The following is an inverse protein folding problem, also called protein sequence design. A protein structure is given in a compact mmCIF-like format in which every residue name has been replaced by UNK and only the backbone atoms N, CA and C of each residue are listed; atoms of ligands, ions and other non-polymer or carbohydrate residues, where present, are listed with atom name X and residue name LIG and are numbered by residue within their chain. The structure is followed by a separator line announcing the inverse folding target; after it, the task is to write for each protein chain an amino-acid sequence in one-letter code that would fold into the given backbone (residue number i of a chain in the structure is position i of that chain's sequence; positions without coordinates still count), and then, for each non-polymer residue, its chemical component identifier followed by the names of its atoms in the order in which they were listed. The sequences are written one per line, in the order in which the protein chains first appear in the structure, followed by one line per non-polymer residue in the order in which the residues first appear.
data_IF_833098877568
#
_entry.id   IF_833098877568
#
_cell.length_a   1.000
_cell.length_b   1.000
_cell.length_c   1.000
_cell.angle_alpha   90.00
_cell.angle_beta   90.00
_cell.angle_gamma   90.00
#
_symmetry.space_group_name_H-M   'P 1'
#
loop_
_entity.id
_entity.type
_entity.pdbx_description
1 polymer ?
#
# COMPACT_ATOMS: atom_id res chain seq x y z
N UNK A 1 35.14 12.54 -22.88
CA UNK A 1 35.74 10.93 -22.58
C UNK A 1 36.03 11.19 -21.31
N UNK A 2 35.32 10.39 -20.18
CA UNK A 2 34.47 8.99 -20.55
C UNK A 2 33.35 9.10 -20.09
N UNK A 3 32.10 8.24 -20.65
CA UNK A 3 30.73 8.09 -20.25
C UNK A 3 30.78 6.38 -19.88
N UNK A 4 31.29 5.96 -18.62
CA UNK A 4 30.96 4.67 -18.06
C UNK A 4 29.86 4.55 -17.83
N UNK A 5 28.86 4.61 -18.51
CA UNK A 5 27.39 4.24 -17.73
C UNK A 5 27.43 2.99 -17.58
N UNK A 6 27.99 1.81 -15.72
CA UNK A 6 28.00 0.87 -15.56
C UNK A 6 26.33 0.64 -15.66
N UNK A 7 26.00 -0.29 -16.23
CA UNK A 7 24.66 -0.52 -16.28
C UNK A 7 24.42 -1.74 -15.47
N UNK A 8 24.00 -1.16 -14.20
CA UNK A 8 23.11 -2.03 -13.01
C UNK A 8 22.34 -2.95 -13.44
N UNK A 9 22.95 -3.98 -14.07
CA UNK A 9 21.75 -5.57 -14.17
C UNK A 9 20.99 -5.03 -12.93
N UNK A 10 19.55 -4.74 -13.08
CA UNK A 10 18.35 -4.85 -11.76
C UNK A 10 17.71 -6.82 -11.83
N UNK A 11 18.43 -7.29 -10.77
CA UNK A 11 17.71 -8.87 -10.87
C UNK A 11 16.55 -9.50 -11.41
N UNK A 12 15.78 -9.38 -12.30
CA UNK A 12 14.32 -10.19 -12.81
C UNK A 12 13.58 -10.47 -11.93
N UNK A 13 13.46 -11.04 -10.80
CA UNK A 13 13.49 -12.03 -9.91
C UNK A 13 12.84 -11.17 -8.58
N UNK A 14 12.63 -10.17 -8.72
CA UNK A 14 11.91 -9.55 -7.78
C UNK A 14 10.23 -9.66 -7.30
N UNK A 15 9.62 -10.24 -8.38
CA UNK A 15 7.98 -10.03 -8.39
C UNK A 15 7.47 -11.38 -7.61
N UNK A 16 6.36 -10.53 -6.92
CA UNK A 16 5.97 -11.60 -5.71
C UNK A 16 5.10 -13.13 -7.00
N UNK A 17 5.59 -14.13 -6.98
CA UNK A 17 5.02 -14.62 -7.00
C UNK A 17 3.72 -15.33 -6.61
N UNK A 18 2.78 -15.78 -7.37
CA UNK A 18 1.09 -16.11 -7.11
C UNK A 18 1.38 -17.66 -6.09
N UNK A 19 1.19 -17.92 -5.15
CA UNK A 19 1.30 -19.14 -4.85
C UNK A 19 0.40 -20.24 -5.41
N UNK A 20 1.03 -21.56 -6.30
CA UNK A 20 0.28 -22.42 -6.97
C UNK A 20 -1.29 -22.61 -6.63
N UNK A 21 -0.84 -23.04 -5.00
CA UNK A 21 -2.58 -23.64 -4.60
C UNK A 21 -3.59 -22.27 -5.23
N UNK A 22 -3.27 -21.16 -4.98
CA UNK A 22 -4.58 -20.23 -5.48
C UNK A 22 -4.88 -20.19 -6.85
N UNK A 23 -3.93 -20.50 -7.92
CA UNK A 23 -4.10 -20.57 -9.13
C UNK A 23 -4.55 -22.02 -9.12
N UNK A 24 -4.66 -23.55 -8.82
CA UNK A 24 -4.56 -24.53 -8.78
C UNK A 24 -6.24 -24.53 -8.33
N UNK A 25 -6.62 -23.98 -7.14
CA UNK A 25 -8.15 -23.88 -6.71
C UNK A 25 -8.97 -23.03 -7.44
N UNK A 26 -8.25 -22.09 -7.64
CA UNK A 26 -9.29 -21.03 -9.26
C UNK A 26 -9.31 -21.69 -10.11
N UNK A 27 -8.80 -22.62 -10.73
CA UNK A 27 -8.71 -23.69 -12.38
C UNK A 27 -9.67 -24.26 -12.07
N UNK A 28 -10.24 -25.43 -10.81
CA UNK A 28 -10.68 -26.01 -10.41
C UNK A 28 -12.46 -25.67 -9.75
N UNK A 29 -12.53 -24.59 -9.33
CA UNK A 29 -13.41 -24.17 -9.13
C UNK A 29 -14.27 -22.98 -10.72
N UNK A 30 -13.16 -22.72 -11.28
CA UNK A 30 -13.88 -22.16 -12.29
C UNK A 30 -14.26 -23.32 -13.64
N UNK A 31 -13.75 -25.11 -13.38
CA UNK A 31 -13.58 -25.99 -13.97
C UNK A 31 -15.64 -26.65 -13.23
N UNK A 32 -15.83 -26.67 -12.32
CA UNK A 32 -16.90 -27.21 -11.71
C UNK A 32 -18.08 -26.25 -11.08
N UNK A 33 -17.92 -24.60 -11.03
CA UNK A 33 -19.11 -23.70 -10.26
C UNK A 33 -18.19 -22.41 -10.75
N UNK A 34 -18.47 -22.17 -11.94
CA UNK A 34 -17.78 -20.61 -12.38
C UNK A 34 -18.19 -19.70 -11.33
N UNK A 35 -19.73 -19.81 -11.06
CA UNK A 35 -19.71 -18.78 -9.79
C UNK A 35 -19.42 -18.71 -8.18
N UNK A 36 -18.90 -20.12 -7.89
CA UNK A 36 -17.73 -20.25 -6.68
C UNK A 36 -16.33 -19.68 -7.52
N UNK A 37 -15.89 -19.81 -8.46
CA UNK A 37 -14.83 -19.09 -9.00
C UNK A 37 -14.91 -17.88 -8.88
N UNK A 38 -16.22 -17.09 -8.95
CA UNK A 38 -15.92 -15.45 -8.89
C UNK A 38 -16.16 -14.94 -7.50
N UNK A 39 -16.67 -15.80 -6.48
CA UNK A 39 -17.07 -15.51 -5.37
C UNK A 39 -15.36 -15.79 -4.86
N UNK A 40 -15.04 -16.67 -4.68
CA UNK A 40 -13.42 -17.02 -4.93
C UNK A 40 -12.18 -15.42 -4.86
N UNK A 41 -12.27 -15.17 -6.33
CA UNK A 41 -11.54 -14.34 -6.38
C UNK A 41 -12.32 -12.83 -6.30
N UNK A 42 -13.34 -12.36 -6.30
CA UNK A 42 -13.77 -11.56 -5.49
C UNK A 42 -13.19 -11.26 -3.79
N UNK A 43 -13.51 -12.67 -3.43
CA UNK A 43 -12.14 -12.36 -2.08
C UNK A 43 -11.16 -11.95 -1.88
N UNK A 44 -10.70 -12.37 -2.60
CA UNK A 44 -9.12 -12.25 -2.76
C UNK A 44 -8.59 -11.12 -3.05
N UNK A 45 -9.53 -10.25 -4.35
CA UNK A 45 -9.09 -8.90 -4.66
C UNK A 45 -9.57 -7.99 -4.05
N UNK A 46 -10.61 -8.47 -2.49
CA UNK A 46 -10.85 -7.27 -1.37
C UNK A 46 -10.39 -7.04 -0.55
N UNK A 47 -9.08 -8.57 -0.20
CA UNK A 47 -8.58 -8.69 1.29
C UNK A 47 -7.11 -8.43 0.75
N UNK A 48 -6.66 -6.87 1.21
CA UNK A 48 -5.44 -6.95 1.23
C UNK A 48 -4.42 -7.99 1.76
N UNK A 49 -2.89 -7.64 1.31
CA UNK A 49 -2.13 -8.82 1.68
C UNK A 49 -1.61 -8.04 2.66
N UNK A 50 -1.21 -8.16 3.97
CA UNK A 50 -0.15 -7.55 4.93
C UNK A 50 0.95 -7.94 4.69
N UNK A 51 2.23 -7.17 4.17
CA UNK A 51 3.48 -7.16 4.35
C UNK A 51 3.90 -6.57 5.62
N UNK A 52 5.12 -7.43 6.35
CA UNK A 52 6.02 -6.81 7.34
C UNK A 52 6.37 -5.21 6.54
N UNK A 53 6.47 -4.10 7.66
CA UNK A 53 6.89 -3.13 7.21
C UNK A 53 8.28 -2.98 7.62
N UNK A 54 8.96 -2.46 6.24
CA UNK A 54 10.58 -2.76 6.26
C UNK A 54 11.04 -1.69 7.48
N UNK A 55 12.80 -1.63 7.81
CA UNK A 55 13.13 -1.03 8.85
C UNK A 55 12.97 0.26 8.23
N UNK A 56 13.15 0.64 6.69
CA UNK A 56 13.51 1.99 5.79
C UNK A 56 12.24 2.87 6.07
N UNK A 57 11.24 2.27 6.36
CA UNK A 57 9.77 3.08 6.86
C UNK A 57 9.82 3.85 8.05
N UNK A 58 10.76 3.03 8.83
CA UNK A 58 10.58 3.26 10.33
C UNK A 58 10.72 4.77 10.79
N UNK A 59 11.71 5.65 10.25
CA UNK A 59 11.80 6.84 9.78
C UNK A 59 10.91 8.10 10.07
N UNK A 60 9.77 7.63 9.09
CA UNK A 60 9.01 8.33 8.45
C UNK A 60 7.90 8.16 9.48
N UNK A 61 7.34 6.23 9.70
CA UNK A 61 6.52 5.69 10.48
C UNK A 61 6.47 6.77 12.37
N UNK A 62 8.00 7.11 12.78
CA UNK A 62 8.10 7.50 14.11
C UNK A 62 7.73 8.98 14.04
N UNK A 63 8.40 9.85 13.37
CA UNK A 63 8.28 11.16 13.25
C UNK A 63 7.02 11.91 12.34
N UNK A 64 6.03 11.00 11.41
CA UNK A 64 4.90 11.73 11.53
C UNK A 64 3.67 11.65 12.73
N UNK A 65 3.28 12.75 12.82
CA UNK A 65 2.18 13.07 13.33
C UNK A 65 0.88 11.80 12.82
N UNK A 66 0.30 10.73 13.63
CA UNK A 66 -0.45 10.02 13.84
C UNK A 66 -2.24 10.17 13.93
N UNK A 67 -3.08 10.31 13.61
CA UNK A 67 -4.39 10.85 13.78
C UNK A 67 -5.59 9.46 13.14
N UNK A 68 -6.22 8.82 13.82
CA UNK A 68 -7.66 7.91 13.59
C UNK A 68 -8.30 9.05 13.13
N UNK A 69 -8.88 9.00 11.58
CA UNK A 69 -10.09 9.78 10.95
C UNK A 69 -11.10 8.78 10.61
N UNK A 70 -12.36 8.92 11.06
CA UNK A 70 -13.24 8.59 10.79
C UNK A 70 -13.87 9.49 9.62
N UNK A 71 -14.24 8.40 8.48
CA UNK A 71 -14.81 8.44 7.09
C UNK A 71 -16.25 8.18 6.93
N UNK A 72 -17.15 9.26 7.25
CA UNK A 72 -18.69 8.74 7.69
C UNK A 72 -19.39 8.26 6.70
N UNK A 73 -19.04 8.78 5.15
CA UNK A 73 -19.90 8.30 4.13
C UNK A 73 -19.36 6.86 4.00
N UNK A 74 -18.41 6.05 4.22
CA UNK A 74 -18.04 4.40 4.40
C UNK A 74 -18.00 4.28 5.26
N UNK A 75 -17.97 4.81 6.95
CA UNK A 75 -18.33 4.28 8.15
C UNK A 75 -16.99 3.43 8.49
N UNK A 76 -16.09 4.19 7.94
CA UNK A 76 -14.95 3.46 8.27
C UNK A 76 -13.60 4.26 9.07
N UNK A 77 -12.57 3.89 9.99
CA UNK A 77 -11.29 4.72 10.35
C UNK A 77 -10.12 4.55 9.68
N UNK A 78 -9.68 5.57 9.03
CA UNK A 78 -8.26 5.59 8.06
C UNK A 78 -7.38 6.33 9.17
N UNK A 79 -6.41 5.76 9.31
CA UNK A 79 -5.03 6.27 10.16
C UNK A 79 -4.10 6.97 8.61
N UNK A 80 -4.01 8.36 8.84
CA UNK A 80 -3.94 9.91 8.80
C UNK A 80 -2.10 9.56 9.59
N UNK A 81 -1.86 10.05 8.44
CA UNK A 81 -0.03 10.37 8.72
C UNK A 81 0.17 12.34 8.06
N UNK A 82 0.63 12.76 9.04
CA UNK A 82 0.83 14.14 8.81
C UNK A 82 2.79 14.48 8.90
N UNK A 83 3.81 14.37 8.25
CA UNK A 83 4.98 14.57 7.83
C UNK A 83 5.87 15.96 7.87
N UNK A 84 6.54 16.08 8.38
CA UNK A 84 6.99 17.69 8.02
C UNK A 84 6.19 18.83 8.79
N UNK A 85 6.12 20.18 8.21
CA UNK A 85 5.67 21.35 8.64
C UNK A 85 5.90 21.94 7.57
N UNK A 86 4.82 22.63 6.81
CA UNK A 86 4.78 23.62 5.90
C UNK A 86 3.67 24.14 5.56
N UNK A 87 3.19 25.53 5.21
CA UNK A 87 2.07 25.69 4.52
C UNK A 87 1.55 25.08 2.83
N UNK A 88 2.94 24.41 2.34
CA UNK A 88 2.60 23.88 1.22
C UNK A 88 2.24 22.41 1.27
N UNK A 89 1.50 21.92 1.19
CA UNK A 89 0.93 20.57 1.24
C UNK A 89 0.71 19.49 0.13
N UNK A 90 1.30 17.97 0.59
CA UNK A 90 1.11 17.47 -0.75
C UNK A 90 0.50 16.10 -0.27
N UNK A 91 -0.77 15.76 -0.37
CA UNK A 91 -1.10 14.01 -0.54
C UNK A 91 -0.09 12.90 -1.19
N UNK A 92 0.18 11.93 -0.82
CA UNK A 92 0.45 10.56 -0.95
C UNK A 92 -0.56 9.76 -0.87
N UNK A 93 -0.42 8.87 -1.97
CA UNK A 93 -1.36 7.88 -2.00
C UNK A 93 -1.18 6.56 -2.09
N UNK A 94 -0.76 5.38 -1.41
CA UNK A 94 0.01 4.50 -1.76
C UNK A 94 -1.19 3.13 -2.78
N UNK A 95 -0.27 2.21 -3.05
CA UNK A 95 -1.30 0.77 -4.21
C UNK A 95 -1.76 0.44 -3.47
N UNK A 96 -2.37 -0.55 -4.30
CA UNK A 96 -3.16 -1.81 -3.31
C UNK A 96 -2.34 -2.94 -2.39
N UNK A 97 -2.86 -2.81 -1.28
CA UNK A 97 -2.27 -3.56 -0.38
C UNK A 97 -0.80 -3.24 0.46
N UNK A 98 -0.89 -1.90 -0.17
CA UNK A 98 0.79 -0.65 0.69
C UNK A 98 0.22 -0.12 1.62
N UNK A 99 0.54 1.09 2.42
CA UNK A 99 0.63 1.66 3.59
C UNK A 99 1.01 3.30 3.22
N UNK A 100 0.67 4.38 4.33
CA UNK A 100 1.17 5.35 4.41
C UNK A 100 2.14 6.29 4.37
N UNK A 101 3.47 5.48 5.16
CA UNK A 101 4.59 5.09 4.95
C UNK A 101 5.78 4.37 3.60
N UNK A 102 4.88 4.02 3.13
CA UNK A 102 5.47 3.34 2.12
C UNK A 102 6.44 4.44 0.96
N UNK A 103 5.62 5.50 0.62
CA UNK A 103 6.54 6.60 -0.11
C UNK A 103 7.54 7.22 0.29
N UNK A 104 8.25 6.79 1.68
CA UNK A 104 8.96 7.66 2.33
C UNK A 104 10.25 8.67 1.74
N UNK A 105 10.77 7.80 0.56
CA UNK A 105 11.81 8.66 0.34
C UNK A 105 11.11 9.44 -0.82
N UNK A 106 10.29 9.53 -1.29
CA UNK A 106 9.17 10.77 -2.10
C UNK A 106 8.98 11.67 -0.67
N UNK A 107 8.62 11.19 0.07
CA UNK A 107 7.64 12.37 1.17
C UNK A 107 9.11 13.15 1.99
N UNK A 108 10.24 12.74 2.05
CA UNK A 108 11.50 13.34 2.14
C UNK A 108 11.91 14.15 1.46
N UNK A 109 12.20 13.95 0.27
CA UNK A 109 12.69 14.68 -1.15
C UNK A 109 11.34 15.67 -0.81
N UNK A 110 10.54 16.01 -0.96
CA UNK A 110 9.24 16.82 -0.88
C UNK A 110 9.47 17.62 0.26
N UNK A 111 9.97 16.80 1.98
CA UNK A 111 10.19 17.90 2.60
C UNK A 111 11.49 19.04 2.31
N UNK A 112 12.41 18.26 2.20
CA UNK A 112 13.68 18.90 1.75
C UNK A 112 13.30 20.12 0.96
N UNK A 113 12.37 20.02 -0.25
CA UNK A 113 11.87 21.03 -0.68
C UNK A 113 10.85 22.31 -0.26
N UNK A 114 10.66 21.95 0.74
CA UNK A 114 9.88 22.94 1.66
C UNK A 114 8.42 22.46 1.56
N UNK A 115 7.83 21.37 1.33
CA UNK A 115 7.02 20.86 1.58
C UNK A 115 6.22 19.93 2.53
N UNK A 116 5.17 19.85 3.19
CA UNK A 116 4.43 19.02 3.81
C UNK A 116 3.73 17.85 3.55
N UNK A 117 3.90 16.57 3.79
CA UNK A 117 3.44 15.47 3.26
C UNK A 117 1.82 14.88 3.91
N UNK A 118 0.81 14.77 3.43
CA UNK A 118 0.12 14.05 4.24
C UNK A 118 -0.65 12.50 3.84
N UNK A 119 0.23 11.48 4.14
CA UNK A 119 -0.58 10.45 3.52
C UNK A 119 -1.63 9.85 4.63
N UNK A 120 -1.96 8.13 4.08
CA UNK A 120 -3.01 7.60 4.78
C UNK A 120 -2.83 6.35 4.48
N UNK A 121 -3.58 4.93 5.26
CA UNK A 121 -3.94 3.82 5.26
C UNK A 121 -4.96 3.57 4.53
N UNK A 122 -5.22 3.30 3.59
CA UNK A 122 -6.76 2.95 3.00
C UNK A 122 -7.30 1.86 3.72
N UNK A 123 -8.35 1.59 3.63
CA UNK A 123 -9.44 0.54 4.75
C UNK A 123 -9.16 -0.55 4.45
N UNK A 124 -9.03 -1.77 5.82
CA UNK A 124 -7.99 -2.64 5.74
C UNK A 124 -6.37 -2.90 5.02
N UNK A 125 -5.86 -1.64 5.00
CA UNK A 125 -4.35 -1.44 4.89
C UNK A 125 -3.42 -0.82 6.18
N UNK A 126 -2.69 -0.77 6.20
CA UNK A 126 -1.44 0.15 7.13
C UNK A 126 -2.07 -0.59 8.45
N UNK A 127 -2.30 0.65 9.43
CA UNK A 127 -2.57 0.34 10.51
C UNK A 127 -4.16 1.17 10.19
N UNK A 128 -4.71 1.19 9.36
CA UNK A 128 -6.34 1.40 8.97
C UNK A 128 -6.62 0.16 9.87
N UNK A 129 -8.58 0.39 10.49
CA UNK A 129 -8.93 -0.90 10.54
C UNK A 129 -9.93 -1.53 9.03
N UNK A 130 -10.09 -3.02 9.61
CA UNK A 130 -10.93 -3.42 9.02
C UNK A 130 -10.31 -5.05 7.99
N UNK A 131 -10.75 -6.13 7.44
CA UNK A 131 -10.02 -6.84 6.53
C UNK A 131 -10.53 -6.84 5.12
N UNK A 132 -11.64 -5.32 4.48
CA UNK A 132 -11.69 -5.58 3.41
C UNK A 132 -11.66 -4.40 3.07
N UNK A 133 -11.34 -3.93 1.79
CA UNK A 133 -11.14 -2.83 0.93
C UNK A 133 -12.59 -2.36 0.74
N UNK A 134 -13.90 -3.19 0.74
CA UNK A 134 -14.72 -2.74 0.41
C UNK A 134 -15.55 -1.61 1.03
N UNK A 135 -16.39 -0.63 0.50
CA UNK A 135 -16.40 0.77 1.34
C UNK A 135 -18.06 1.10 1.58
N UNK A 136 -18.83 -0.06 1.14
CA UNK A 136 -20.35 -0.17 1.64
C UNK A 136 -20.41 -0.68 2.52
#
# INVERSE_FOLDING_TARGET
MDTNANSVTIPSNTAPKIPASIIVLGKILQFMAPTLATIFAIKLFRTPIRFKTPARENMMAESAQKKMVLIPEIKKEVMVYSYGYSKRKVLLIHGWSGRGTQLFKIADKLLEKGFMTISFDGPAHGNSTGKTTMMH
#
